data_IF_208443383570
#
_entry.id   IF_208443383570
#
_cell.length_a   1.000
_cell.length_b   1.000
_cell.length_c   1.000
_cell.angle_alpha   90.00
_cell.angle_beta   90.00
_cell.angle_gamma   90.00
#
_symmetry.space_group_name_H-M   'P 1'
#
loop_
_entity.id
_entity.type
_entity.pdbx_description
1 polymer ?
#
# COMPACT_ATOMS: atom_id res chain seq x y z
N UNK A 1 8.83 -5.80 3.68
CA UNK A 1 9.41 -5.80 2.44
C UNK A 1 8.16 -5.33 0.77
N UNK A 2 7.11 -5.31 1.34
CA UNK A 2 6.19 -4.75 0.33
C UNK A 2 6.43 -3.72 -0.46
N UNK A 3 6.80 -2.56 0.12
CA UNK A 3 7.37 -1.30 -0.62
C UNK A 3 8.22 -1.55 -1.90
N UNK A 4 9.53 -1.89 -1.60
CA UNK A 4 9.98 -1.95 -2.94
C UNK A 4 9.65 -3.07 -4.22
N UNK A 5 8.68 -3.73 -4.11
CA UNK A 5 8.51 -4.38 -5.10
C UNK A 5 7.60 -3.54 -5.71
N UNK A 6 6.42 -2.48 -4.98
CA UNK A 6 5.21 -1.79 -5.81
C UNK A 6 6.07 -0.58 -7.00
N UNK A 7 7.34 -0.09 -5.89
CA UNK A 7 8.14 0.93 -7.08
C UNK A 7 9.09 -0.04 -8.30
N UNK A 8 9.45 -0.70 -8.13
CA UNK A 8 10.29 -1.65 -9.14
C UNK A 8 9.21 -2.55 -10.25
N UNK A 9 7.82 -2.77 -9.41
CA UNK A 9 7.28 -3.11 -10.62
C UNK A 9 6.64 -2.03 -11.68
N UNK A 10 6.06 -0.91 -10.78
CA UNK A 10 5.71 -0.08 -11.65
C UNK A 10 6.62 0.95 -12.42
N UNK A 11 8.25 0.84 -12.26
CA UNK A 11 9.11 1.62 -12.97
C UNK A 11 9.58 0.61 -14.28
N UNK A 12 9.63 -0.66 -14.42
CA UNK A 12 9.83 -1.64 -15.37
C UNK A 12 8.31 -1.41 -16.35
N UNK A 13 7.09 -1.54 -15.39
CA UNK A 13 5.97 -1.55 -16.58
C UNK A 13 6.18 -0.39 -17.45
N UNK A 14 6.12 1.15 -16.52
CA UNK A 14 6.81 2.36 -17.27
C UNK A 14 7.52 2.74 -18.07
N UNK A 15 8.96 1.84 -17.95
CA UNK A 15 9.86 1.59 -19.10
C UNK A 15 9.27 0.71 -20.33
N UNK A 16 8.70 -0.24 -19.93
CA UNK A 16 7.82 -1.05 -21.37
C UNK A 16 7.11 -0.70 -22.17
N UNK A 17 6.04 0.45 -21.05
CA UNK A 17 5.35 1.29 -22.23
C UNK A 17 5.55 2.51 -22.77
N UNK A 18 6.46 2.95 -22.18
CA UNK A 18 7.00 4.39 -22.22
C UNK A 18 8.20 4.13 -24.27
N UNK A 19 8.90 2.99 -23.58
CA UNK A 19 9.40 2.70 -24.66
C UNK A 19 9.35 2.49 -26.19
N UNK A 20 7.89 1.78 -25.76
CA UNK A 20 7.52 2.64 -27.30
C UNK A 20 6.57 3.34 -27.83
N UNK A 21 6.89 4.51 -27.31
CA UNK A 21 6.85 5.99 -27.54
C UNK A 21 8.58 6.39 -28.15
N UNK A 22 9.43 5.78 -28.06
CA UNK A 22 10.34 6.23 -27.88
C UNK A 22 11.53 6.57 -26.62
N UNK A 23 12.73 7.35 -27.05
CA UNK A 23 13.67 7.72 -25.80
C UNK A 23 12.15 8.43 -24.54
N UNK A 24 12.20 9.79 -25.13
CA UNK A 24 11.46 10.47 -24.40
C UNK A 24 10.48 9.78 -23.53
N UNK A 25 9.86 8.68 -24.24
CA UNK A 25 8.27 7.97 -23.83
C UNK A 25 8.90 7.10 -22.74
N UNK A 26 10.03 6.36 -22.67
CA UNK A 26 10.34 5.80 -21.44
C UNK A 26 11.01 6.27 -20.27
N UNK A 27 11.82 7.90 -20.73
CA UNK A 27 12.10 8.33 -19.45
C UNK A 27 10.85 8.90 -18.61
N UNK A 28 10.12 9.28 -19.65
CA UNK A 28 8.49 9.67 -18.86
C UNK A 28 7.87 8.71 -18.15
N UNK A 29 7.56 7.12 -18.73
CA UNK A 29 7.04 6.16 -18.53
C UNK A 29 7.38 5.74 -16.97
N UNK A 30 9.56 5.61 -17.07
CA UNK A 30 9.96 5.44 -15.72
C UNK A 30 9.25 6.30 -14.58
N UNK A 31 9.21 7.75 -14.72
CA UNK A 31 9.14 8.60 -13.78
C UNK A 31 7.60 8.64 -13.27
N UNK A 32 6.49 8.35 -14.14
CA UNK A 32 5.21 7.94 -13.87
C UNK A 32 5.53 6.77 -13.37
N UNK A 33 5.74 5.45 -13.55
CA UNK A 33 6.02 4.50 -12.70
C UNK A 33 6.50 4.18 -11.16
N UNK A 34 7.67 5.41 -11.48
CA UNK A 34 8.04 5.52 -9.58
C UNK A 34 7.25 6.37 -8.76
N UNK A 35 6.62 7.72 -9.40
CA UNK A 35 5.56 8.17 -8.71
C UNK A 35 4.45 7.62 -8.56
N UNK A 36 3.74 6.58 -9.36
CA UNK A 36 2.50 5.80 -9.14
C UNK A 36 3.11 4.44 -8.15
N UNK A 37 3.83 3.93 -7.81
CA UNK A 37 4.23 3.19 -7.00
C UNK A 37 4.93 3.19 -5.64
N UNK A 38 4.89 4.54 -5.57
CA UNK A 38 5.34 5.89 -4.50
C UNK A 38 4.26 5.67 -4.14
N UNK A 39 3.44 6.21 -4.45
CA UNK A 39 1.70 7.12 -3.81
C UNK A 39 0.62 5.46 -3.68
N UNK A 40 0.97 4.93 -4.28
CA UNK A 40 0.49 3.46 -3.88
C UNK A 40 0.36 2.67 -2.69
N UNK A 41 2.39 2.75 -3.21
CA UNK A 41 2.68 2.25 -1.76
C UNK A 41 3.16 2.92 -0.54
N UNK A 42 2.61 4.19 -0.22
CA UNK A 42 2.15 4.94 0.72
C UNK A 42 1.08 5.29 1.10
N UNK A 43 0.24 4.70 0.13
CA UNK A 43 -1.54 4.63 0.77
C UNK A 43 -1.68 3.27 1.24
N UNK A 44 -1.10 2.43 0.97
CA UNK A 44 -0.96 0.63 1.49
C UNK A 44 -0.54 0.54 2.35
N UNK A 45 0.36 1.50 2.97
CA UNK A 45 1.32 1.76 4.11
C UNK A 45 0.58 2.39 5.07
N UNK A 46 -0.12 3.14 4.59
CA UNK A 46 -1.15 3.96 5.64
C UNK A 46 -2.91 3.41 5.88
N UNK A 47 -3.12 2.27 4.78
CA UNK A 47 -4.35 1.50 4.75
C UNK A 47 -3.50 0.49 5.91
N UNK A 48 -2.29 -0.16 6.27
CA UNK A 48 -1.80 -0.86 7.34
C UNK A 48 -1.88 -0.33 8.64
N UNK A 49 -1.77 0.77 8.86
CA UNK A 49 -2.10 1.52 10.23
C UNK A 49 -3.37 1.59 10.43
N UNK A 50 -4.28 1.37 9.38
CA UNK A 50 -5.36 1.76 10.27
C UNK A 50 -5.90 0.01 10.58
N UNK A 51 -5.60 -0.14 9.78
CA UNK A 51 -5.86 -2.16 10.13
C UNK A 51 -5.50 -2.77 11.62
N UNK A 52 -4.34 -2.07 11.99
CA UNK A 52 -4.19 -2.54 13.19
C UNK A 52 -4.58 -2.03 14.11
N UNK A 53 -5.11 -0.45 14.40
CA UNK A 53 -5.43 0.32 14.86
C UNK A 53 -7.04 -0.02 14.85
N UNK A 54 -7.74 -0.88 13.94
CA UNK A 54 -8.98 -1.54 13.87
C UNK A 54 -9.06 -2.70 14.79
N UNK A 55 -7.95 -3.81 14.72
CA UNK A 55 -7.63 -4.94 15.48
C UNK A 55 -7.96 -4.71 16.81
N UNK A 56 -6.94 -3.74 17.27
CA UNK A 56 -6.55 -3.25 18.71
C UNK A 56 -8.06 -2.77 19.36
N UNK A 57 -9.22 -2.35 18.54
CA UNK A 57 -10.37 -1.85 19.03
C UNK A 57 -11.26 -2.66 19.23
N UNK A 58 -11.26 -3.67 17.96
CA UNK A 58 -12.01 -5.25 18.11
C UNK A 58 -11.58 -5.85 19.22
N UNK A 59 -10.19 -6.37 19.51
CA UNK A 59 -9.56 -6.58 20.73
C UNK A 59 -10.31 -6.42 22.02
N UNK A 60 -10.05 -5.00 22.65
CA UNK A 60 -10.64 -4.16 23.95
C UNK A 60 -12.28 -4.47 23.94
N UNK A 61 -12.99 -4.34 22.87
CA UNK A 61 -14.33 -4.29 22.67
C UNK A 61 -14.41 -6.11 23.20
N UNK A 62 -14.49 -6.95 22.61
CA UNK A 62 -14.10 -7.97 22.91
C UNK A 62 -13.92 -8.50 24.37
N UNK A 63 -13.04 -8.22 25.22
CA UNK A 63 -12.61 -8.12 26.20
C UNK A 63 -13.43 -7.67 27.00
N UNK A 64 -14.33 -6.46 26.62
CA UNK A 64 -15.17 -5.83 27.46
C UNK A 64 -16.58 -6.36 27.78
N UNK A 65 -17.22 -7.45 26.45
CA UNK A 65 -17.89 -8.40 26.27
C UNK A 65 -18.69 -9.24 26.84
N UNK A 66 -16.86 -9.77 26.96
CA UNK A 66 -16.40 -11.24 27.66
C UNK A 66 -16.94 -11.02 29.29
N UNK A 67 -15.83 -9.44 29.75
CA UNK A 67 -16.58 -9.33 31.51
C UNK A 67 -17.84 -9.29 31.69
N UNK A 68 -18.55 -8.41 30.73
CA UNK A 68 -19.69 -8.03 30.99
C UNK A 68 -20.63 -9.34 31.16
N UNK A 69 -20.46 -10.16 30.19
CA UNK A 69 -21.21 -11.55 30.36
C UNK A 69 -20.90 -12.51 31.53
N UNK A 70 -19.34 -12.21 32.16
CA UNK A 70 -18.98 -12.96 33.78
C UNK A 70 -19.60 -12.48 34.45
N UNK A 71 -20.15 -11.32 34.61
CA UNK A 71 -20.60 -10.20 35.69
C UNK A 71 -22.47 -10.45 35.52
N UNK A 72 -22.82 -11.31 34.59
CA UNK A 72 -24.26 -11.88 34.44
C UNK A 72 -24.34 -13.50 35.32
#
# INVERSE_FOLDING_TARGET
MNFAYGGILGSILGLAIGSVFGPGGAFFGLILGLIAGASFGGRIANRSRRIAELEQRVDELEETVERSREEQ
#
